data_IF_404609045916
#
_entry.id   IF_404609045916
#
_cell.length_a   1.000
_cell.length_b   1.000
_cell.length_c   1.000
_cell.angle_alpha   90.00
_cell.angle_beta   90.00
_cell.angle_gamma   90.00
#
_symmetry.space_group_name_H-M   'P 1'
#
loop_
_entity.id
_entity.type
_entity.pdbx_description
1 polymer ?
#
# COMPACT_ATOMS: atom_id res chain seq x y z
N UNK A 1 -18.09 -10.70 3.30
CA UNK A 1 -17.27 -9.39 3.74
C UNK A 1 -17.06 -9.86 5.00
N UNK A 2 -16.36 -10.05 5.77
CA UNK A 2 -16.11 -10.15 7.47
C UNK A 2 -16.58 -8.87 7.69
N UNK A 3 -17.40 -8.94 8.94
CA UNK A 3 -17.81 -7.80 9.62
C UNK A 3 -17.03 -7.52 10.53
N UNK A 4 -15.91 -7.78 10.97
CA UNK A 4 -14.67 -7.44 11.64
C UNK A 4 -14.12 -6.62 10.97
N UNK A 5 -13.88 -6.87 9.75
CA UNK A 5 -12.80 -5.85 8.61
C UNK A 5 -14.24 -4.10 8.30
N UNK A 6 -14.89 -4.20 8.21
CA UNK A 6 -16.00 -3.59 7.91
C UNK A 6 -15.40 -2.65 9.27
N UNK A 7 -16.14 -3.00 10.36
CA UNK A 7 -15.35 -2.49 11.61
C UNK A 7 -14.38 -1.77 11.96
N UNK A 8 -13.00 -2.32 11.74
CA UNK A 8 -12.17 -1.71 11.70
C UNK A 8 -11.98 -0.89 10.56
N UNK A 9 -12.51 -0.52 9.36
CA UNK A 9 -12.66 0.16 8.17
C UNK A 9 -13.30 1.61 8.71
N UNK A 10 -14.38 1.38 9.78
CA UNK A 10 -15.17 2.59 10.14
C UNK A 10 -14.55 2.95 10.55
N UNK A 11 -13.73 2.79 11.87
CA UNK A 11 -12.97 3.21 12.85
C UNK A 11 -11.84 3.64 12.65
N UNK A 12 -11.09 3.22 11.47
CA UNK A 12 -9.89 3.89 10.75
C UNK A 12 -10.90 5.12 10.08
N UNK A 13 -11.46 4.91 9.49
CA UNK A 13 -12.22 6.52 8.34
C UNK A 13 -12.37 7.47 9.49
N UNK A 14 -12.74 7.01 10.73
CA UNK A 14 -13.42 8.10 11.79
C UNK A 14 -12.30 9.20 11.94
N UNK A 15 -10.88 7.91 12.50
CA UNK A 15 -9.76 8.67 13.48
C UNK A 15 -8.30 8.93 12.63
N UNK A 16 -8.72 8.46 10.92
CA UNK A 16 -7.89 8.31 10.15
C UNK A 16 -7.93 9.51 9.88
N UNK A 17 -7.05 9.77 8.75
CA UNK A 17 -7.35 10.89 7.79
C UNK A 17 -7.50 10.21 6.36
N UNK A 18 -7.47 11.34 5.02
CA UNK A 18 -7.78 10.98 4.27
C UNK A 18 -8.39 9.71 3.21
N UNK A 19 -9.18 9.19 3.08
CA UNK A 19 -8.92 8.18 2.39
C UNK A 19 -9.41 7.60 1.02
N UNK A 20 -8.69 7.04 0.37
CA UNK A 20 -8.80 6.78 -1.34
C UNK A 20 -9.15 5.16 -1.30
N UNK A 21 -9.80 4.98 -2.19
CA UNK A 21 -10.25 3.18 -2.81
C UNK A 21 -9.76 3.45 -3.94
N UNK A 22 -8.78 2.24 -4.44
CA UNK A 22 -7.83 1.77 -5.49
C UNK A 22 -7.50 0.62 -5.68
N UNK A 23 -6.17 0.68 -6.53
CA UNK A 23 -6.00 -1.08 -6.70
C UNK A 23 -4.24 -1.00 -6.20
N UNK A 24 -3.93 -1.91 -5.88
CA UNK A 24 -2.09 -2.73 -5.21
C UNK A 24 -1.60 -3.26 -6.55
N UNK A 25 -0.57 -2.74 -7.53
CA UNK A 25 -0.25 -3.89 -8.77
C UNK A 25 1.00 -4.04 -7.59
N UNK A 26 1.45 -5.30 -8.26
CA UNK A 26 2.82 -5.81 -7.69
C UNK A 26 4.58 -4.99 -8.26
N UNK A 27 5.07 -4.74 -6.95
CA UNK A 27 6.45 -4.30 -7.14
C UNK A 27 7.62 -5.15 -7.59
N UNK A 28 8.53 -4.92 -8.57
CA UNK A 28 9.68 -5.76 -8.82
C UNK A 28 10.42 -6.74 -7.50
N UNK A 29 10.53 -7.79 -7.50
CA UNK A 29 11.13 -8.62 -6.31
C UNK A 29 12.89 -7.87 -5.99
N UNK A 30 12.54 -7.83 -4.31
CA UNK A 30 13.98 -7.32 -3.89
C UNK A 30 14.19 -5.57 -4.34
N UNK A 31 13.70 -5.28 -5.01
CA UNK A 31 13.34 -3.57 -4.91
C UNK A 31 13.36 -2.50 -3.78
N UNK A 32 11.72 -2.89 -3.03
CA UNK A 32 11.50 -2.44 -1.99
C UNK A 32 12.82 -2.30 -1.00
N UNK A 33 13.33 -3.82 -0.44
CA UNK A 33 14.46 -3.97 0.09
C UNK A 33 15.59 -2.70 0.41
N UNK A 34 16.56 -2.93 -1.19
CA UNK A 34 16.86 -1.95 -1.67
C UNK A 34 16.86 -0.67 -1.47
N UNK A 35 15.60 0.16 -2.31
CA UNK A 35 15.24 1.31 -1.79
C UNK A 35 15.60 1.48 -0.38
N UNK A 36 14.90 1.05 0.51
CA UNK A 36 14.43 1.09 2.07
C UNK A 36 15.98 1.61 2.55
N UNK A 37 17.37 0.55 2.15
CA UNK A 37 19.09 1.00 2.43
C UNK A 37 19.33 2.05 1.76
N UNK A 38 19.12 2.15 0.86
CA UNK A 38 19.40 3.19 0.01
C UNK A 38 18.98 4.84 0.35
N UNK A 39 18.17 4.79 1.23
CA UNK A 39 17.36 5.92 1.51
C UNK A 39 17.45 5.76 2.97
N UNK A 40 17.89 5.24 3.78
CA UNK A 40 18.37 5.15 5.19
C UNK A 40 16.97 5.67 5.87
N UNK A 41 15.99 4.40 5.61
CA UNK A 41 14.94 4.48 6.53
C UNK A 41 15.12 3.61 7.06
N UNK A 42 14.23 3.94 8.46
CA UNK A 42 13.88 2.70 9.24
C UNK A 42 13.34 2.00 8.61
N UNK A 43 13.85 0.37 8.98
CA UNK A 43 12.99 -0.53 8.67
C UNK A 43 11.49 -0.74 9.18
N UNK A 44 10.46 -1.10 8.48
CA UNK A 44 8.53 -0.86 8.56
C UNK A 44 8.56 -2.22 8.56
N UNK A 45 7.38 -2.97 8.93
CA UNK A 45 7.31 -4.20 8.73
C UNK A 45 6.09 -4.37 7.54
N UNK A 46 5.68 -3.12 6.95
CA UNK A 46 5.70 -3.07 5.74
C UNK A 46 5.60 -1.50 4.79
N UNK A 47 6.48 -1.68 3.36
CA UNK A 47 6.93 -0.66 2.62
C UNK A 47 6.33 -0.82 1.17
N UNK A 48 5.96 0.40 1.14
CA UNK A 48 5.47 0.09 -0.30
C UNK A 48 5.73 1.69 -0.70
N UNK A 49 6.10 1.77 -2.69
CA UNK A 49 5.59 2.28 -3.47
C UNK A 49 4.54 3.27 -3.68
N UNK A 50 4.45 4.72 -4.11
CA UNK A 50 3.54 5.06 -4.09
C UNK A 50 3.52 6.62 -5.41
N UNK A 51 2.44 7.11 -6.37
CA UNK A 51 1.89 8.10 -6.79
C UNK A 51 1.14 9.27 -6.23
N UNK A 52 1.02 9.10 -4.83
CA UNK A 52 -0.24 9.90 -4.65
C UNK A 52 0.67 10.13 -3.38
N UNK A 53 1.46 9.43 -2.87
CA UNK A 53 1.99 9.93 -1.13
C UNK A 53 3.43 10.32 -1.47
N UNK A 54 4.10 10.86 -0.64
CA UNK A 54 5.44 11.71 -0.80
C UNK A 54 6.05 10.53 0.90
N UNK A 55 7.58 10.05 -0.03
CA UNK A 55 7.95 9.26 1.40
C UNK A 55 8.06 9.84 2.64
N UNK A 56 8.03 8.47 3.29
CA UNK A 56 7.57 8.76 4.83
C UNK A 56 6.13 9.07 5.24
N UNK A 57 4.89 8.99 4.36
CA UNK A 57 3.81 9.13 4.72
C UNK A 57 3.43 7.63 5.44
N UNK A 58 2.87 7.54 6.51
CA UNK A 58 2.64 6.77 7.21
C UNK A 58 1.04 6.09 6.71
N UNK A 59 0.31 5.03 6.04
CA UNK A 59 -0.83 4.88 5.69
C UNK A 59 -1.45 3.80 6.10
N UNK A 60 -2.88 3.50 6.21
CA UNK A 60 -3.37 2.06 6.64
C UNK A 60 -3.86 1.36 4.90
N UNK A 61 -3.49 0.08 5.00
CA UNK A 61 -3.57 -0.79 3.95
C UNK A 61 -4.78 -2.00 4.08
N UNK A 62 -5.71 -1.20 3.67
CA UNK A 62 -7.06 -2.37 3.84
C UNK A 62 -7.34 -3.42 2.27
N UNK A 63 -6.92 -4.31 2.25
CA UNK A 63 -6.77 -5.50 1.31
C UNK A 63 -8.57 -5.93 1.17
N UNK A 64 -9.32 -5.66 0.63
CA UNK A 64 -10.62 -6.09 0.26
C UNK A 64 -10.50 -7.94 -0.66
N UNK A 65 -9.15 -8.09 -1.21
CA UNK A 65 -8.92 -9.73 -1.53
C UNK A 65 -9.12 -10.65 0.03
N UNK A 66 -8.52 -10.25 1.08
CA UNK A 66 -8.17 -10.98 2.13
C UNK A 66 -8.28 -10.88 3.01
N UNK A 67 -9.30 -9.77 3.72
CA UNK A 67 -9.61 -8.66 4.61
C UNK A 67 -8.68 -8.30 5.81
N UNK A 68 -7.58 -8.30 5.15
CA UNK A 68 -6.13 -7.81 6.44
C UNK A 68 -6.51 -6.62 5.96
N UNK A 69 -5.55 -5.74 7.25
CA UNK A 69 -5.19 -4.11 7.50
C UNK A 69 -4.26 -3.93 7.83
N UNK A 70 -3.24 -3.51 7.35
CA UNK A 70 -1.71 -3.15 8.46
C UNK A 70 -1.73 -1.96 7.51
N UNK A 71 -0.58 -1.26 8.88
CA UNK A 71 0.09 -0.14 9.13
C UNK A 71 1.50 -0.27 7.76
N UNK A 72 1.36 0.54 7.09
CA UNK A 72 2.36 0.84 5.61
C UNK A 72 2.98 1.95 5.93
N UNK A 73 4.58 1.76 5.69
CA UNK A 73 5.19 3.30 5.62
C UNK A 73 5.44 3.59 3.38
N UNK A 74 4.86 4.58 3.46
CA UNK A 74 5.44 4.80 1.42
C UNK A 74 7.29 5.21 1.51
N UNK A 75 8.13 4.31 0.86
CA UNK A 75 9.36 4.20 1.06
C UNK A 75 10.18 4.74 -0.27
N UNK A 76 9.17 4.44 -1.14
CA UNK A 76 9.35 5.12 -2.52
C UNK A 76 8.39 5.99 -3.75
N UNK A 77 8.74 6.40 -4.53
CA UNK A 77 7.39 7.03 -5.50
C UNK A 77 7.87 6.12 -6.41
N UNK A 78 6.60 6.14 -7.30
CA UNK A 78 6.17 5.79 -8.71
C UNK A 78 7.58 6.42 -9.40
N UNK A 79 7.72 5.54 -10.38
CA UNK A 79 8.83 6.55 -11.71
C UNK A 79 7.94 7.63 -12.15
N UNK A 80 8.80 8.86 -12.75
CA UNK A 80 8.23 9.97 -13.32
C UNK A 80 7.66 9.66 -14.59
N UNK A 81 7.86 8.68 -15.06
CA UNK A 81 6.97 8.58 -16.47
C UNK A 81 5.83 7.71 -16.16
N UNK A 82 5.50 6.94 -14.79
CA UNK A 82 4.18 6.08 -14.51
C UNK A 82 3.29 6.67 -13.57
N UNK A 83 3.99 7.77 -12.96
CA UNK A 83 3.14 8.84 -11.88
C UNK A 83 1.30 9.06 -12.75
N UNK A 84 1.66 9.22 -14.01
CA UNK A 84 0.25 9.93 -14.40
C UNK A 84 -0.61 8.54 -15.16
N UNK A 85 0.20 7.60 -15.14
CA UNK A 85 -0.26 6.47 -15.38
C UNK A 85 -1.62 5.64 -14.17
N UNK A 86 -0.08 5.49 -13.28
CA UNK A 86 -0.94 5.21 -12.21
C UNK A 86 -1.60 6.02 -11.44
N UNK A 87 -2.03 7.12 -11.67
CA UNK A 87 -2.91 8.31 -11.30
C UNK A 87 -4.06 8.10 -11.91
N UNK A 88 -4.43 8.03 -13.30
CA UNK A 88 -5.26 7.79 -13.92
C UNK A 88 -6.10 6.05 -13.66
N UNK A 89 -5.05 5.71 -12.95
CA UNK A 89 -5.39 3.72 -13.54
C UNK A 89 -5.96 3.46 -11.87
N UNK A 90 -5.52 4.72 -10.90
CA UNK A 90 -5.92 3.87 -9.56
C UNK A 90 -5.15 3.35 -8.59
N UNK A 91 -3.92 3.23 -9.19
CA UNK A 91 -2.86 2.83 -8.42
C UNK A 91 -2.27 3.63 -7.79
N UNK A 92 -3.17 2.60 -5.86
CA UNK A 92 -2.50 4.23 -5.17
C UNK A 92 -1.20 3.31 -4.53
N UNK A 93 -0.92 2.17 -4.58
CA UNK A 93 0.07 1.90 -4.35
C UNK A 93 0.97 0.84 -4.45
N UNK A 94 1.95 0.69 -4.82
CA UNK A 94 2.82 -0.64 -5.52
C UNK A 94 3.55 -1.69 -3.98
N UNK A 95 3.83 -2.74 -4.19
CA UNK A 95 3.69 -3.63 -3.04
C UNK A 95 5.01 -4.44 -3.60
N UNK A 96 5.54 -4.83 -2.62
CA UNK A 96 6.65 -5.84 -3.13
C UNK A 96 6.22 -6.97 -2.45
N UNK A 97 6.55 -8.28 -3.00
CA UNK A 97 6.60 -9.95 -2.78
C UNK A 97 5.75 -9.74 -1.51
N UNK A 98 6.68 -9.48 -0.59
CA UNK A 98 5.93 -9.93 0.97
C UNK A 98 4.72 -8.87 1.22
N UNK A 99 4.74 -7.70 0.78
CA UNK A 99 3.46 -7.43 1.04
C UNK A 99 1.96 -7.73 -0.01
N UNK A 100 2.51 -8.00 -1.14
CA UNK A 100 1.21 -8.82 -2.11
C UNK A 100 0.52 -9.95 -1.73
N UNK A 101 1.44 -10.93 -0.76
CA UNK A 101 1.38 -12.05 -0.22
C UNK A 101 -0.46 -12.01 0.65
N UNK A 102 -0.49 -10.61 1.39
CA UNK A 102 -1.50 -10.17 1.85
C UNK A 102 -2.32 -9.22 1.16
N UNK A 103 -1.79 -8.39 0.59
CA UNK A 103 -2.84 -7.44 0.01
C UNK A 103 -3.53 -8.12 -1.36
N UNK A 104 -2.96 -8.76 -2.14
CA UNK A 104 -3.43 -9.75 -3.29
C UNK A 104 -3.99 -11.19 -2.89
N UNK A 105 -3.29 -11.67 -1.59
CA UNK A 105 -3.20 -13.52 -1.66
C UNK A 105 -3.03 -13.91 -2.12
N UNK A 106 -1.07 -13.67 -2.70
CA UNK A 106 -0.40 -14.10 -3.84
C UNK A 106 -0.01 -15.84 -3.08
N UNK A 107 -0.54 -16.85 -3.96
CA UNK A 107 0.42 -18.17 -3.57
C UNK A 107 1.90 -18.22 -4.09
N UNK A 108 1.89 -17.45 -5.13
CA UNK A 108 3.47 -17.76 -5.95
C UNK A 108 4.26 -16.81 -6.05
N UNK A 109 5.27 -16.77 -5.99
CA UNK A 109 6.34 -15.74 -6.28
C UNK A 109 6.25 -14.98 -8.13
N UNK A 110 5.95 -15.44 -8.70
CA UNK A 110 5.30 -15.27 -10.26
C UNK A 110 4.54 -14.54 -10.64
N UNK A 111 3.37 -14.88 -9.99
CA UNK A 111 1.85 -14.32 -9.56
C UNK A 111 2.01 -12.65 -9.56
N UNK A 112 1.56 -11.72 -10.68
CA UNK A 112 2.08 -10.31 -10.76
C UNK A 112 0.77 -9.80 -10.79
N UNK A 113 -0.06 -9.59 -9.81
CA UNK A 113 -1.74 -8.95 -10.60
C UNK A 113 -1.32 -7.97 -10.34
N UNK A 114 -2.34 -6.69 -11.32
CA UNK A 114 -2.10 -5.76 -10.95
C UNK A 114 -3.64 -4.54 -10.53
N UNK A 115 -4.93 -5.56 -10.71
CA UNK A 115 -5.46 -5.13 -9.59
C UNK A 115 -6.06 -5.65 -8.45
N UNK A 116 -5.14 -5.53 -7.22
CA UNK A 116 -5.44 -5.74 -6.13
C UNK A 116 -6.67 -4.66 -5.41
N UNK A 117 -7.48 -4.40 -5.25
CA UNK A 117 -8.34 -3.58 -4.46
C UNK A 117 -8.08 -3.12 -2.79
N UNK A 118 -8.06 -2.35 -2.59
CA UNK A 118 -7.67 -1.68 -1.74
C UNK A 118 -8.08 -0.29 -1.68
N UNK A 119 -8.18 -0.18 -0.03
CA UNK A 119 -8.70 1.02 0.86
C UNK A 119 -7.41 1.73 1.58
N UNK A 120 -6.98 2.95 0.95
CA UNK A 120 -5.40 3.35 1.71
C UNK A 120 -5.98 4.21 2.54
N UNK A 121 -5.80 4.84 3.61
CA UNK A 121 -6.02 5.93 4.83
C UNK A 121 -4.83 6.20 5.57
N UNK A 122 -4.56 7.72 5.18
CA UNK A 122 -3.50 8.60 5.77
C UNK A 122 -3.13 8.41 7.23
N UNK A 123 -2.61 7.80 7.52
CA UNK A 123 -2.36 7.63 9.49
C UNK A 123 -2.08 9.53 9.72
N UNK A 124 -3.20 9.61 10.15
CA UNK A 124 -3.27 11.29 10.72
C UNK A 124 -2.25 11.27 11.87
N UNK A 125 -0.90 12.00 11.51
CA UNK A 125 -0.12 12.45 12.88
C UNK A 125 -0.40 13.52 13.41
N UNK A 126 -0.66 13.72 14.67
CA UNK A 126 -0.47 14.59 15.49
C UNK A 126 -0.93 16.01 15.42
N UNK A 127 -2.11 15.52 15.52
CA UNK A 127 -3.07 16.62 15.11
C UNK A 127 -2.98 17.65 15.95
#
# INVERSE_FOLDING_TARGET
>A
MSTLLIQLYILLALHGGESMDGYAPRYAPNVMERVVRHRDLPWAACNVSSAYYPVGTLVWVVSWNTHQVRQCRIADVSHPRAVARHRRTKRLIEAGYEEAKWICGLSHMRDRPERCPVTVIRVNEGG
#
